data_IF_133861477590
#
_entry.id   IF_133861477590
#
_cell.length_a   1.000
_cell.length_b   1.000
_cell.length_c   1.000
_cell.angle_alpha   90.00
_cell.angle_beta   90.00
_cell.angle_gamma   90.00
#
_symmetry.space_group_name_H-M   'P 1'
#
loop_
_entity.id
_entity.type
_entity.pdbx_description
1 polymer ?
#
# COMPACT_ATOMS: atom_id res chain seq x y z
N UNK A 1 10.85 -23.61 -0.11
CA UNK A 1 10.33 -22.78 -2.05
C UNK A 1 9.66 -21.45 -1.42
N UNK A 2 10.46 -20.45 -1.53
CA UNK A 2 9.49 -18.79 -1.25
C UNK A 2 8.66 -18.27 -2.83
N UNK A 3 7.63 -18.21 -2.89
CA UNK A 3 7.03 -17.95 -3.95
C UNK A 3 6.58 -16.79 -3.63
N UNK A 4 6.42 -15.86 -4.45
CA UNK A 4 5.78 -14.26 -4.62
C UNK A 4 5.17 -14.04 -6.04
N UNK A 5 4.87 -13.12 -6.21
CA UNK A 5 3.85 -12.62 -7.58
C UNK A 5 4.27 -10.87 -7.38
N UNK A 6 4.34 -10.44 -8.21
CA UNK A 6 3.78 -8.83 -8.44
C UNK A 6 2.63 -9.12 -9.28
N UNK A 7 1.45 -7.76 -9.23
CA UNK A 7 0.65 -7.70 -9.22
C UNK A 7 0.36 -5.92 -9.92
N UNK A 8 0.54 -6.21 -11.25
CA UNK A 8 0.58 -4.75 -11.75
C UNK A 8 -0.22 -4.60 -13.49
N UNK A 9 -0.29 -3.34 -13.88
CA UNK A 9 -0.19 -3.10 -15.34
C UNK A 9 0.58 -2.80 -16.12
N UNK A 10 2.17 -3.65 -15.81
CA UNK A 10 2.76 -3.80 -16.83
C UNK A 10 3.79 -2.81 -16.77
N UNK A 11 4.00 -1.40 -15.99
CA UNK A 11 4.89 -0.57 -15.81
C UNK A 11 6.36 -0.98 -15.89
N UNK A 12 7.14 -0.29 -16.90
CA UNK A 12 8.77 -0.36 -16.50
C UNK A 12 9.15 -0.65 -14.96
N UNK A 13 8.66 0.25 -13.43
CA UNK A 13 8.87 0.04 -12.68
C UNK A 13 8.57 -1.52 -12.55
N UNK A 14 7.19 -1.78 -12.38
CA UNK A 14 6.90 -3.26 -12.47
C UNK A 14 8.04 -4.65 -13.03
N UNK A 15 8.49 -3.95 -14.03
CA UNK A 15 9.14 -5.27 -14.69
C UNK A 15 10.62 -5.07 -14.04
N UNK A 16 11.08 -4.44 -13.46
CA UNK A 16 12.59 -4.20 -12.87
C UNK A 16 12.11 -4.43 -11.40
N UNK A 17 10.48 -4.49 -10.74
CA UNK A 17 11.25 -5.36 -9.69
C UNK A 17 11.27 -6.55 -9.55
N UNK A 18 10.20 -7.31 -10.73
CA UNK A 18 10.01 -8.49 -11.36
C UNK A 18 11.12 -9.07 -11.18
N UNK A 19 11.97 -8.36 -12.02
CA UNK A 19 13.73 -8.93 -12.57
C UNK A 19 14.21 -8.88 -10.98
N UNK A 20 14.53 -8.07 -10.14
CA UNK A 20 15.58 -8.23 -9.23
C UNK A 20 14.28 -9.02 -7.75
N UNK A 21 13.37 -9.34 -7.83
CA UNK A 21 12.67 -10.00 -7.42
C UNK A 21 12.92 -11.92 -7.70
N UNK A 22 12.96 -11.96 -8.84
CA UNK A 22 13.58 -12.94 -9.44
C UNK A 22 14.93 -13.63 -8.95
N UNK A 23 16.14 -13.09 -8.44
CA UNK A 23 16.94 -12.93 -7.95
C UNK A 23 16.69 -13.66 -6.49
N UNK A 24 16.05 -13.94 -5.89
CA UNK A 24 16.23 -13.34 -4.25
C UNK A 24 14.92 -14.86 -3.88
N UNK A 25 13.95 -14.63 -4.66
CA UNK A 25 12.75 -15.68 -4.68
C UNK A 25 12.87 -16.48 -5.40
N UNK A 26 12.59 -18.15 -5.19
CA UNK A 26 12.53 -19.41 -5.75
C UNK A 26 11.53 -19.03 -7.02
N UNK A 27 10.43 -18.79 -6.80
CA UNK A 27 9.45 -18.54 -8.43
C UNK A 27 8.69 -17.16 -8.05
N UNK A 28 8.91 -16.14 -8.99
CA UNK A 28 8.39 -15.34 -9.14
C UNK A 28 7.16 -15.17 -10.51
N UNK A 29 5.99 -14.97 -9.95
CA UNK A 29 5.29 -14.48 -11.09
C UNK A 29 4.31 -13.23 -11.87
N UNK A 30 4.65 -12.75 -12.74
CA UNK A 30 4.04 -11.32 -12.84
C UNK A 30 2.41 -11.34 -13.32
N UNK A 31 1.52 -10.94 -12.44
CA UNK A 31 0.07 -11.34 -12.61
C UNK A 31 -0.09 -9.83 -13.55
N UNK A 32 -1.00 -9.97 -14.55
CA UNK A 32 -1.45 -8.26 -15.18
C UNK A 32 -2.93 -7.99 -14.32
N UNK A 33 -2.95 -6.92 -13.67
CA UNK A 33 -4.24 -6.56 -12.85
C UNK A 33 -5.07 -6.50 -14.00
N UNK A 34 -5.12 -6.61 -14.89
CA UNK A 34 -6.45 -5.95 -15.60
C UNK A 34 -7.27 -7.74 -16.02
N UNK A 35 -6.21 -8.43 -15.83
CA UNK A 35 -7.28 -9.93 -16.21
C UNK A 35 -6.86 -10.56 -14.87
N UNK A 36 -7.26 -9.77 -13.63
CA UNK A 36 -7.79 -10.79 -12.34
C UNK A 36 -9.26 -9.64 -12.16
N UNK A 37 -9.79 -10.88 -11.61
CA UNK A 37 -11.50 -11.21 -10.95
C UNK A 37 -10.63 -11.38 -9.52
N UNK A 38 -12.45 -11.52 -8.44
CA UNK A 38 -12.49 -11.21 -7.49
C UNK A 38 -13.25 -12.38 -7.11
N UNK A 39 -13.75 -12.79 -5.69
CA UNK A 39 -15.10 -13.31 -5.08
C UNK A 39 -14.74 -13.25 -3.65
N UNK A 40 -15.63 -12.48 -3.41
CA UNK A 40 -15.24 -11.94 -2.19
C UNK A 40 -16.26 -12.50 -0.99
N UNK A 41 -16.70 -13.92 -1.55
CA UNK A 41 -17.79 -14.40 -0.65
C UNK A 41 -17.89 -15.58 -0.83
N UNK A 42 -18.41 -16.75 0.24
CA UNK A 42 -18.72 -17.97 0.11
C UNK A 42 -17.01 -18.96 0.01
N UNK A 43 -17.22 -19.81 -0.26
CA UNK A 43 -16.21 -21.29 -0.37
C UNK A 43 -15.34 -20.73 -1.43
N UNK A 44 -15.59 -19.94 -2.21
CA UNK A 44 -14.97 -19.46 -3.76
C UNK A 44 -14.44 -18.41 -3.12
N UNK A 45 -14.11 -17.87 -2.44
CA UNK A 45 -13.99 -16.42 -1.72
C UNK A 45 -12.19 -16.62 -1.81
N UNK A 46 -11.85 -15.95 -2.87
CA UNK A 46 -10.14 -15.45 -3.54
C UNK A 46 -9.75 -14.67 -4.72
N UNK A 47 -8.43 -14.62 -5.06
CA UNK A 47 -8.67 -13.91 -6.22
C UNK A 47 -8.42 -14.83 -7.42
N UNK A 48 -8.94 -14.74 -8.54
CA UNK A 48 -8.52 -15.53 -9.88
C UNK A 48 -8.03 -14.58 -10.83
N UNK A 49 -6.71 -15.44 -11.86
CA UNK A 49 -6.52 -15.09 -12.89
C UNK A 49 -6.61 -15.61 -14.00
N UNK A 50 -7.50 -14.77 -14.99
CA UNK A 50 -7.35 -15.59 -16.18
C UNK A 50 -8.72 -17.07 -15.74
N UNK A 51 -9.89 -16.59 -14.77
CA UNK A 51 -10.80 -17.80 -14.47
C UNK A 51 -10.29 -18.95 -13.72
N UNK A 52 -8.90 -18.70 -13.24
CA UNK A 52 -8.16 -19.96 -12.10
C UNK A 52 -8.23 -19.08 -11.34
N UNK A 53 -8.04 -19.60 -9.84
CA UNK A 53 -7.49 -19.06 -8.40
C UNK A 53 -5.87 -18.80 -8.71
N UNK A 54 -5.56 -18.06 -8.31
CA UNK A 54 -4.13 -17.87 -8.03
C UNK A 54 -3.59 -18.80 -7.24
N UNK A 55 -2.28 -19.18 -7.65
CA UNK A 55 -1.39 -20.09 -6.50
C UNK A 55 -1.03 -19.40 -5.30
N UNK A 56 -1.41 -19.77 -4.13
CA UNK A 56 -0.40 -19.25 -3.02
C UNK A 56 0.94 -18.99 -3.36
N UNK A 57 0.94 -17.72 -2.73
CA UNK A 57 2.03 -17.22 -2.56
C UNK A 57 2.24 -16.94 -1.44
N UNK A 58 3.90 -16.33 -0.60
CA UNK A 58 4.59 -15.71 0.60
C UNK A 58 4.54 -14.63 0.51
N UNK A 59 4.65 -14.17 -0.58
CA UNK A 59 5.11 -12.65 -1.12
C UNK A 59 3.87 -11.99 -2.14
N UNK A 60 2.88 -11.11 -1.92
CA UNK A 60 2.59 -10.11 -3.47
C UNK A 60 2.51 -8.97 -3.06
N UNK A 61 2.95 -8.44 -3.91
CA UNK A 61 3.35 -6.45 -4.08
C UNK A 61 2.19 -6.34 -5.06
N UNK A 62 0.39 -6.15 -4.87
CA UNK A 62 0.30 -5.47 -5.47
C UNK A 62 0.64 -3.94 -5.88
N UNK A 63 0.41 -3.53 -6.99
CA UNK A 63 0.15 -1.97 -7.59
C UNK A 63 -0.60 -2.01 -8.67
N UNK A 64 -1.05 -0.33 -8.41
CA UNK A 64 -1.65 -0.05 -9.90
C UNK A 64 -2.10 1.78 -9.47
N UNK A 65 -2.97 2.04 -10.29
CA UNK A 65 -3.75 3.59 -10.17
C UNK A 65 -4.42 3.17 -9.52
N UNK A 66 -5.28 4.63 -8.99
CA UNK A 66 -6.26 4.91 -7.91
C UNK A 66 -7.66 3.86 -8.68
N UNK A 67 -7.58 3.64 -10.40
CA UNK A 67 -8.83 3.40 -11.24
C UNK A 67 -8.87 1.32 -10.65
N UNK A 68 -7.85 0.61 -10.26
CA UNK A 68 -7.75 -0.57 -9.58
C UNK A 68 -7.88 -0.95 -7.54
N UNK A 69 -8.05 0.51 -7.26
CA UNK A 69 -7.93 0.79 -5.78
C UNK A 69 -8.68 0.05 -4.99
N UNK A 70 -10.06 0.26 -5.65
CA UNK A 70 -10.84 -1.40 -4.97
C UNK A 70 -10.83 -2.74 -5.10
N UNK A 71 -10.01 -2.99 -6.44
CA UNK A 71 -9.70 -4.51 -6.93
C UNK A 71 -8.21 -4.65 -5.56
N UNK A 72 -7.44 -4.28 -5.78
CA UNK A 72 -6.13 -3.99 -4.92
C UNK A 72 -6.13 -4.24 -3.76
N UNK A 73 -7.05 -3.42 -2.79
CA UNK A 73 -7.82 -4.07 -1.76
C UNK A 73 -8.44 -5.07 -1.20
N UNK A 74 -8.89 -5.57 -2.52
CA UNK A 74 -9.92 -7.00 -1.89
C UNK A 74 -8.63 -7.85 -2.24
N UNK A 75 -7.68 -7.71 -3.04
CA UNK A 75 -6.50 -8.46 -3.38
C UNK A 75 -5.71 -8.73 -2.20
N UNK A 76 -5.30 -7.61 -1.17
CA UNK A 76 -4.91 -7.85 0.06
C UNK A 76 -5.47 -7.85 0.87
N UNK A 77 -6.82 -7.93 0.93
CA UNK A 77 -7.84 -8.52 1.71
C UNK A 77 -8.09 -10.43 1.51
N UNK A 78 -7.96 -10.97 0.19
CA UNK A 78 -8.18 -11.83 0.54
C UNK A 78 -7.22 -12.99 0.50
N UNK A 79 -5.87 -12.38 0.41
CA UNK A 79 -4.81 -13.15 0.11
C UNK A 79 -4.06 -13.50 1.78
N UNK A 80 -3.62 -14.08 1.95
CA UNK A 80 -2.50 -14.63 3.06
C UNK A 80 -1.31 -14.14 3.31
N UNK A 81 -0.79 -13.66 1.63
CA UNK A 81 0.67 -13.68 1.37
C UNK A 81 1.18 -12.31 2.61
N UNK A 82 2.73 -12.34 2.77
CA UNK A 82 2.93 -11.28 3.09
C UNK A 82 2.59 -9.78 1.47
N UNK A 83 2.09 -8.82 2.56
CA UNK A 83 1.82 -7.54 1.44
C UNK A 83 2.37 -6.56 2.30
N UNK A 84 3.26 -5.72 1.64
CA UNK A 84 4.02 -4.39 2.37
C UNK A 84 3.18 -2.79 2.17
N UNK A 85 1.62 -3.44 1.68
CA UNK A 85 0.89 -2.26 1.28
C UNK A 85 -0.45 -3.05 2.43
N UNK A 86 -1.06 -2.79 3.35
CA UNK A 86 -2.33 -2.53 4.82
C UNK A 86 -3.20 -2.42 3.32
N UNK A 87 -4.64 -3.75 3.42
CA UNK A 87 -5.82 -2.98 2.41
C UNK A 87 -6.19 -2.14 2.46
N UNK A 88 -6.03 -1.06 3.77
CA UNK A 88 -6.85 0.25 3.75
C UNK A 88 -5.85 1.48 2.91
N UNK A 89 -4.39 1.00 2.64
CA UNK A 89 -3.73 2.26 2.11
C UNK A 89 -4.07 2.24 0.32
N UNK A 90 -4.48 1.31 0.20
CA UNK A 90 -5.55 1.57 -1.49
C UNK A 90 -6.52 2.21 -1.17
N UNK A 91 -7.12 2.42 -0.43
CA UNK A 91 -8.24 3.32 -0.17
C UNK A 91 -7.35 4.77 0.53
N UNK A 92 -6.79 5.02 1.50
CA UNK A 92 -6.39 5.76 1.77
C UNK A 92 -5.12 6.89 0.85
N UNK A 93 -4.14 5.83 0.71
CA UNK A 93 -3.42 6.65 -0.35
C UNK A 93 -3.70 7.23 -1.53
N UNK A 94 -5.32 7.09 -2.07
CA UNK A 94 -5.74 7.16 -3.26
C UNK A 94 -6.86 8.41 -3.12
N UNK A 95 -7.10 8.80 -1.62
CA UNK A 95 -7.69 9.98 -2.01
C UNK A 95 -7.04 10.86 -0.77
N UNK A 96 -6.84 11.96 -1.23
CA UNK A 96 -5.89 13.83 -0.31
C UNK A 96 -6.99 13.50 0.70
N UNK A 97 -8.12 13.74 1.26
CA UNK A 97 -8.68 13.88 2.36
C UNK A 97 -7.92 12.76 2.94
N UNK A 98 -8.44 11.67 2.89
CA UNK A 98 -8.27 10.25 4.12
C UNK A 98 -6.83 10.95 4.26
N UNK A 99 -5.85 10.90 3.24
CA UNK A 99 -4.51 11.44 3.66
C UNK A 99 -4.33 11.89 4.55
N UNK A 100 -4.60 13.20 4.70
CA UNK A 100 -4.59 14.61 5.35
C UNK A 100 -5.08 14.35 6.63
N UNK A 101 -6.22 13.37 6.99
CA UNK A 101 -6.70 13.22 7.96
C UNK A 101 -5.73 12.10 9.04
N UNK A 102 -5.01 11.18 8.54
CA UNK A 102 -3.95 10.28 8.82
C UNK A 102 -2.75 11.11 9.02
N UNK A 103 -2.77 12.08 8.28
CA UNK A 103 -1.44 12.99 8.89
C UNK A 103 -1.56 13.92 10.02
N UNK A 104 -3.15 14.73 10.33
CA UNK A 104 -4.11 15.49 10.87
C UNK A 104 -3.52 14.58 12.95
N UNK A 105 -3.87 13.08 12.57
CA UNK A 105 -4.20 12.52 13.49
C UNK A 105 -2.59 12.21 14.32
N UNK A 106 -1.86 12.11 13.31
CA UNK A 106 -0.55 11.91 13.97
C UNK A 106 0.10 13.43 14.14
N UNK A 107 0.01 14.30 14.02
CA UNK A 107 0.47 15.81 14.46
C UNK A 107 1.85 15.68 13.46
N UNK A 108 1.41 14.93 12.33
CA UNK A 108 2.50 15.58 10.87
C UNK A 108 2.09 16.77 10.11
N UNK A 109 3.38 17.47 9.89
CA UNK A 109 3.25 18.71 9.13
C UNK A 109 2.72 18.52 8.25
N UNK A 110 1.54 19.62 7.47
CA UNK A 110 0.71 19.13 6.17
C UNK A 110 0.26 20.74 6.12
N UNK A 111 -0.08 21.32 4.88
CA UNK A 111 -0.61 22.46 4.31
C UNK A 111 -1.90 22.72 4.96
N UNK A 112 -2.41 23.72 5.43
CA UNK A 112 -3.64 23.85 5.89
C UNK A 112 -4.65 23.82 4.93
N UNK A 113 -5.86 22.14 5.63
CA UNK A 113 -6.51 22.21 4.41
C UNK A 113 -8.04 22.08 4.80
N UNK A 114 -9.21 22.30 3.73
CA UNK A 114 -10.46 22.55 4.20
C UNK A 114 -11.43 21.52 3.54
N UNK A 115 -12.03 21.27 3.67
CA UNK A 115 -13.19 19.94 2.89
C UNK A 115 -14.48 20.94 2.73
N UNK A 116 -15.24 20.96 1.51
CA UNK A 116 -16.16 22.01 1.08
C UNK A 116 -16.88 21.14 0.11
N UNK A 117 -18.22 20.22 0.87
CA UNK A 117 -19.12 19.59 0.01
C UNK A 117 -20.24 20.13 -1.15
N UNK A 118 -20.01 21.46 -0.98
CA UNK A 118 -20.53 22.18 -2.12
C UNK A 118 -20.03 23.89 -2.54
N UNK A 119 -20.26 24.42 -3.34
CA UNK A 119 -19.59 25.80 -3.66
C UNK A 119 -20.25 26.72 -2.43
N UNK A 120 -21.17 26.52 -2.20
CA UNK A 120 -21.65 27.29 -0.71
C UNK A 120 -20.79 27.61 0.05
N UNK A 121 -20.48 26.19 0.45
CA UNK A 121 -19.67 26.16 2.02
C UNK A 121 -18.27 26.42 1.46
N UNK A 122 -17.41 26.25 0.40
CA UNK A 122 -16.43 26.57 -0.02
C UNK A 122 -16.33 27.99 -0.02
N UNK A 123 -17.26 28.85 -1.20
CA UNK A 123 -17.77 30.19 -0.66
C UNK A 123 -17.18 31.17 0.63
N UNK A 124 -17.59 29.99 1.68
CA UNK A 124 -17.73 30.52 3.39
C UNK A 124 -15.93 30.42 3.33
N UNK A 125 -15.28 29.28 3.40
CA UNK A 125 -13.88 29.06 3.18
C UNK A 125 -13.69 30.34 2.80
N UNK A 126 -13.26 30.68 1.62
CA UNK A 126 -12.62 31.47 0.78
C UNK A 126 -12.57 32.58 1.50
N UNK A 127 -13.39 33.38 2.38
CA UNK A 127 -13.63 34.61 2.99
C UNK A 127 -12.54 34.70 4.26
N UNK A 128 -12.09 33.50 4.94
CA UNK A 128 -11.32 33.13 6.05
C UNK A 128 -10.03 32.48 5.51
N UNK A 129 -9.70 32.08 4.73
CA UNK A 129 -8.67 31.77 4.21
C UNK A 129 -7.67 33.01 3.83
N UNK A 130 -5.97 32.48 3.64
CA UNK A 130 -5.58 33.60 3.28
C UNK A 130 -4.94 33.03 2.00
N UNK A 131 -4.44 34.05 1.15
CA UNK A 131 -4.20 34.13 -0.77
C UNK A 131 -2.98 34.03 -0.60
N UNK A 132 -2.42 33.14 -1.44
CA UNK A 132 -3.10 32.44 -2.47
C UNK A 132 -3.38 30.79 -1.76
N UNK A 133 -4.24 30.26 -2.52
CA UNK A 133 -4.71 28.96 -2.47
C UNK A 133 -4.70 27.94 -2.90
N UNK A 134 -4.95 26.59 -3.14
CA UNK A 134 -5.02 25.61 -3.63
C UNK A 134 -6.53 24.68 -3.39
N UNK A 135 -7.31 25.07 -5.21
CA UNK A 135 -8.46 24.65 -5.36
C UNK A 135 -7.83 22.71 -5.61
N UNK A 136 -9.02 21.90 -5.41
CA UNK A 136 -8.46 20.25 -5.72
C UNK A 136 -9.97 19.56 -5.35
N UNK A 137 -9.61 18.81 -6.26
CA UNK A 137 -10.88 17.47 -6.26
C UNK A 137 -10.10 16.34 -5.23
N UNK A 138 -10.67 15.74 -4.63
CA UNK A 138 -9.98 14.48 -3.42
C UNK A 138 -9.48 13.57 -4.25
N UNK A 139 -10.35 13.09 -5.18
CA UNK A 139 -9.89 11.71 -6.14
C UNK A 139 -9.62 12.10 -7.63
N UNK A 140 -8.26 11.93 -7.89
CA UNK A 140 -7.38 12.00 -8.85
C UNK A 140 -6.04 11.84 -8.77
N UNK A 141 -5.25 11.84 -9.83
CA UNK A 141 -3.47 11.45 -9.76
C UNK A 141 -3.21 12.34 -10.83
N UNK A 142 -1.84 12.63 -10.66
CA UNK A 142 -0.50 13.78 -11.63
C UNK A 142 -1.40 15.02 -11.83
N UNK A 143 -1.86 15.45 -10.33
CA UNK A 143 -1.83 17.06 -10.81
C UNK A 143 -2.74 17.56 -11.64
N UNK A 144 -3.75 16.78 -12.31
CA UNK A 144 -5.19 17.26 -13.06
C UNK A 144 -5.90 16.93 -12.37
N UNK A 145 -6.48 18.55 -12.17
CA UNK A 145 -7.52 19.22 -11.14
C UNK A 145 -7.05 20.03 -9.71
N UNK A 146 -5.57 20.84 -9.92
CA UNK A 146 -5.07 21.34 -9.20
C UNK A 146 -5.03 22.76 -9.82
N UNK A 147 -5.92 23.71 -8.90
CA UNK A 147 -5.84 25.50 -9.50
C UNK A 147 -4.95 25.60 -8.13
N UNK A 148 -4.49 26.84 -8.82
CA UNK A 148 -3.97 28.01 -8.08
C UNK A 148 -4.99 29.35 -8.47
N UNK A 149 -5.55 29.83 -6.86
CA UNK A 149 -6.41 31.04 -6.80
C UNK A 149 -5.63 32.15 -5.78
N UNK A 150 -4.87 32.95 -6.11
CA UNK A 150 -4.04 34.36 -6.03
C UNK A 150 -5.37 35.36 -4.82
N UNK A 151 -6.40 34.89 -5.66
CA UNK A 151 -7.80 36.19 -4.93
C UNK A 151 -9.02 35.54 -4.56
N UNK A 152 -9.54 36.26 -3.95
CA UNK A 152 -11.25 35.80 -3.50
C UNK A 152 -12.15 35.65 -4.90
N UNK A 153 -11.85 36.82 -6.00
CA UNK A 153 -12.70 36.25 -7.30
C UNK A 153 -11.89 35.40 -8.02
N UNK A 154 -10.97 35.12 -8.21
CA UNK A 154 -10.17 34.07 -8.84
C UNK A 154 -10.70 33.09 -8.68
N UNK A 155 -10.42 32.43 -6.90
CA UNK A 155 -11.30 31.61 -6.58
C UNK A 155 -13.09 31.33 -6.40
N UNK A 156 -13.69 32.32 -6.51
CA UNK A 156 -15.17 32.22 -6.92
C UNK A 156 -15.41 31.72 -7.94
N UNK A 157 -14.68 32.24 -9.18
CA UNK A 157 -14.93 32.04 -10.67
C UNK A 157 -14.57 30.48 -10.95
N UNK A 158 -13.33 29.93 -10.35
CA UNK A 158 -13.01 28.68 -10.47
C UNK A 158 -14.20 27.84 -9.63
N UNK A 159 -14.82 28.55 -8.58
CA UNK A 159 -15.60 27.49 -8.30
C UNK A 159 -17.85 27.24 -8.84
N UNK A 160 -17.39 28.45 -9.76
CA UNK A 160 -18.70 28.18 -10.82
C UNK A 160 -18.16 27.35 -11.53
N UNK A 161 -17.30 27.16 -12.16
CA UNK A 161 -17.13 26.45 -13.63
C UNK A 161 -16.83 24.71 -12.74
N UNK A 162 -16.76 24.83 -11.37
CA UNK A 162 -16.40 23.47 -10.63
C UNK A 162 -17.49 22.97 -10.41
N UNK A 163 -18.70 23.80 -9.76
CA UNK A 163 -19.90 23.48 -9.40
C UNK A 163 -20.91 22.64 -10.05
N UNK A 164 -20.48 22.66 -11.38
CA UNK A 164 -21.34 21.69 -12.32
C UNK A 164 -20.83 20.17 -12.53
N UNK A 165 -20.13 20.19 -11.27
CA UNK A 165 -19.43 18.71 -11.58
C UNK A 165 -19.83 18.44 -10.20
N UNK A 166 -20.83 18.78 -9.39
CA UNK A 166 -21.31 18.75 -8.50
C UNK A 166 -20.51 17.84 -6.74
N UNK A 167 -19.14 18.12 -7.04
CA UNK A 167 -18.11 17.18 -5.88
C UNK A 167 -18.06 17.82 -5.23
N UNK A 168 -17.61 17.37 -3.93
CA UNK A 168 -16.59 18.02 -2.99
C UNK A 168 -15.27 18.47 -3.56
N UNK A 169 -14.41 19.54 -2.43
CA UNK A 169 -13.48 20.05 -2.95
C UNK A 169 -12.78 20.12 -1.95
N UNK A 170 -11.24 20.10 -1.75
CA UNK A 170 -10.59 20.88 -0.94
C UNK A 170 -9.83 21.89 -1.50
N UNK A 171 -10.13 22.86 -0.56
CA UNK A 171 -9.56 24.34 -0.47
C UNK A 171 -8.14 23.74 0.53
N UNK A 172 -6.54 24.29 -0.08
CA UNK A 172 -5.61 24.26 1.00
C UNK A 172 -4.67 25.12 0.58
N UNK A 173 -3.88 25.37 1.51
CA UNK A 173 -3.07 26.63 1.58
C UNK A 173 -2.19 26.24 0.77
N UNK A 174 -1.55 27.48 0.08
CA UNK A 174 -0.29 27.23 -1.21
C UNK A 174 0.71 27.24 -0.55
N UNK A 175 1.61 27.01 -0.53
CA UNK A 175 3.58 26.74 -0.09
C UNK A 175 3.53 26.99 -0.92
N UNK A 176 4.84 28.27 -0.87
CA UNK A 176 5.60 28.64 -2.00
C UNK A 176 6.84 28.08 -1.67
N UNK A 177 7.43 27.06 -3.02
CA UNK A 177 8.68 26.53 -2.78
C UNK A 177 9.52 27.02 -4.12
N UNK A 178 9.33 27.96 -4.63
CA UNK A 178 9.83 28.30 -6.10
C UNK A 178 9.46 27.22 -7.02
N UNK A 179 8.63 26.29 -7.37
CA UNK A 179 7.86 25.30 -8.08
C UNK A 179 9.45 24.36 -8.02
N UNK A 180 9.57 23.80 -6.53
CA UNK A 180 9.97 22.42 -6.23
C UNK A 180 9.53 21.91 -5.50
N UNK A 181 9.83 20.19 -4.84
CA UNK A 181 9.53 19.31 -4.10
C UNK A 181 9.67 18.35 -4.07
N UNK A 182 10.08 17.32 -3.04
CA UNK A 182 10.89 16.27 -2.46
C UNK A 182 10.21 15.10 -2.29
N UNK A 183 10.51 14.72 -3.18
CA UNK A 183 9.75 12.86 -3.49
C UNK A 183 10.95 11.79 -2.57
N UNK A 184 10.54 11.43 -1.50
CA UNK A 184 11.40 10.59 -1.00
C UNK A 184 10.82 9.14 -0.77
N UNK A 185 11.35 8.05 -1.44
CA UNK A 185 11.11 6.59 -1.35
C UNK A 185 10.93 5.58 -0.27
N UNK A 186 10.43 5.66 0.19
CA UNK A 186 10.16 4.94 1.79
C UNK A 186 10.14 3.45 1.99
N UNK A 187 10.88 2.58 2.41
CA UNK A 187 11.16 0.90 2.16
C UNK A 187 11.56 0.73 3.76
N UNK A 188 10.28 0.57 4.50
CA UNK A 188 9.79 -0.12 5.66
C UNK A 188 10.48 0.85 5.97
N UNK A 189 11.48 0.96 7.12
CA UNK A 189 11.81 2.49 8.30
C UNK A 189 12.60 3.31 7.91
N UNK A 190 12.92 3.64 6.69
CA UNK A 190 14.18 4.24 6.00
C UNK A 190 13.58 4.63 4.40
N UNK A 191 13.93 6.07 4.55
CA UNK A 191 14.20 6.55 3.03
C UNK A 191 15.35 5.64 2.21
N UNK A 192 14.78 5.02 1.21
CA UNK A 192 15.53 4.24 0.16
C UNK A 192 16.32 5.47 -1.13
N UNK A 193 15.62 6.43 -1.06
CA UNK A 193 16.06 7.38 -2.06
C UNK A 193 15.29 8.49 -1.84
N UNK A 194 15.75 9.28 -2.50
CA UNK A 194 15.17 11.03 -2.73
C UNK A 194 15.47 11.96 -3.61
N UNK A 195 14.93 12.08 -4.09
CA UNK A 195 14.54 13.60 -4.88
C UNK A 195 14.33 14.54 -5.42
N UNK A 196 14.80 15.80 -5.09
CA UNK A 196 14.20 17.20 -5.35
C UNK A 196 13.75 17.53 -7.04
N UNK A 197 12.75 17.73 -7.28
CA UNK A 197 11.93 17.65 -8.34
C UNK A 197 12.22 19.69 -8.70
N UNK A 198 11.99 19.80 -9.69
CA UNK A 198 11.86 21.24 -9.83
C UNK A 198 11.02 21.69 -11.39
N UNK A 199 9.95 22.69 -11.25
CA UNK A 199 9.08 22.37 -12.23
C UNK A 199 9.73 22.88 -13.37
N UNK A 200 8.77 22.97 -14.69
CA UNK A 200 9.48 24.16 -15.78
C UNK A 200 8.92 25.05 -15.88
N UNK A 201 10.18 26.07 -16.09
CA UNK A 201 9.81 27.60 -16.27
C UNK A 201 8.22 28.39 -16.31
N UNK A 202 7.89 28.77 -15.48
CA UNK A 202 6.36 29.18 -15.77
C UNK A 202 4.85 28.14 -15.34
N UNK A 203 5.54 27.17 -14.46
CA UNK A 203 4.39 26.25 -13.91
C UNK A 203 4.87 26.00 -12.48
N UNK A 204 3.56 26.10 -11.51
CA UNK A 204 3.96 26.02 -10.17
C UNK A 204 3.71 24.55 -9.88
N UNK A 205 4.10 24.02 -10.51
CA UNK A 205 3.46 22.46 -10.45
C UNK A 205 4.88 21.33 -10.55
N UNK A 206 5.92 20.78 -9.89
CA UNK A 206 7.02 20.30 -9.95
C UNK A 206 7.24 18.81 -10.42
N UNK A 207 5.99 18.77 -11.02
CA UNK A 207 5.77 17.39 -11.51
C UNK A 207 7.07 16.77 -12.97
N UNK A 208 7.73 15.55 -13.02
CA UNK A 208 8.51 14.98 -13.52
C UNK A 208 8.03 14.68 -15.07
N UNK A 209 6.75 14.20 -14.53
CA UNK A 209 5.89 13.91 -16.04
C UNK A 209 5.19 15.01 -16.83
N UNK A 210 5.27 16.39 -16.29
CA UNK A 210 5.29 17.42 -16.99
C UNK A 210 6.23 18.28 -17.62
N UNK A 211 7.48 17.39 -17.72
CA UNK A 211 8.91 17.91 -17.65
C UNK A 211 9.65 18.53 -16.95
N UNK A 212 9.23 18.56 -15.86
CA UNK A 212 10.34 18.58 -14.66
C UNK A 212 11.94 17.92 -14.66
N UNK A 213 12.74 18.33 -13.50
CA UNK A 213 14.08 18.10 -13.91
C UNK A 213 13.95 17.79 -12.57
N UNK A 214 14.63 16.42 -12.24
CA UNK A 214 15.38 15.62 -10.66
C UNK A 214 16.21 15.68 -10.52
N UNK A 215 16.74 16.21 -9.65
CA UNK A 215 18.15 16.11 -8.28
C UNK A 215 18.26 15.05 -7.42
N UNK A 216 19.17 14.43 -7.38
CA UNK A 216 19.17 13.59 -5.89
C UNK A 216 19.82 14.50 -5.24
N UNK A 217 19.50 14.61 -3.90
CA UNK A 217 19.26 15.23 -2.56
C UNK A 217 19.50 14.32 -1.20
N UNK A 218 20.20 15.10 -0.70
CA UNK A 218 20.49 14.38 0.93
C UNK A 218 19.02 14.94 1.65
N UNK A 219 18.73 13.93 2.48
CA UNK A 219 17.74 14.92 3.39
C UNK A 219 17.76 14.99 4.75
N UNK A 220 17.34 16.10 5.25
CA UNK A 220 17.80 15.82 6.67
C UNK A 220 17.01 15.38 7.60
N UNK A 221 17.56 15.36 8.89
CA UNK A 221 16.75 14.76 10.13
C UNK A 221 15.53 14.73 10.19
N UNK A 222 14.95 15.70 10.06
CA UNK A 222 13.63 16.08 10.26
C UNK A 222 12.62 15.80 8.81
N UNK A 223 12.85 15.66 8.17
CA UNK A 223 12.61 15.69 6.57
C UNK A 223 12.30 14.15 6.95
N UNK A 224 13.61 13.55 6.94
CA UNK A 224 13.93 11.99 6.72
C UNK A 224 12.73 11.17 7.53
N UNK A 225 12.66 11.69 8.94
CA UNK A 225 11.79 11.12 9.75
C UNK A 225 10.33 11.52 9.77
N UNK A 226 9.79 12.62 9.30
CA UNK A 226 8.93 12.75 8.40
C UNK A 226 8.33 11.77 7.52
N UNK A 227 8.80 11.63 6.47
CA UNK A 227 8.64 10.92 5.56
C UNK A 227 8.26 9.25 5.89
N UNK A 228 9.15 8.69 7.00
CA UNK A 228 8.95 7.46 7.76
C UNK A 228 8.08 7.31 8.54
N UNK A 229 7.68 8.33 9.20
CA UNK A 229 6.75 8.18 10.32
C UNK A 229 5.09 8.59 9.29
N UNK A 230 5.20 9.17 8.45
CA UNK A 230 4.05 9.13 7.41
C UNK A 230 3.69 7.70 6.99
N UNK A 231 4.83 7.24 6.50
CA UNK A 231 4.82 5.85 5.74
C UNK A 231 3.91 4.55 6.76
N UNK A 232 4.36 5.04 7.60
CA UNK A 232 4.18 3.91 9.16
C UNK A 232 2.75 4.55 9.53
N UNK A 233 1.99 5.53 9.69
CA UNK A 233 0.96 5.89 10.20
C UNK A 233 -0.56 5.50 8.89
N UNK A 234 0.13 5.86 7.74
CA UNK A 234 -0.76 5.64 6.82
C UNK A 234 -0.58 3.43 6.54
N UNK A 235 0.01 2.77 7.02
CA UNK A 235 0.44 1.65 7.09
C UNK A 235 0.82 1.09 5.75
N UNK A 236 1.59 1.70 5.05
CA UNK A 236 2.73 1.91 3.87
C UNK A 236 3.95 1.31 4.09
N UNK A 237 4.42 0.34 4.20
CA UNK A 237 6.01 -0.25 4.05
C UNK A 237 6.68 -0.08 2.86
N UNK A 238 6.19 0.40 2.09
CA UNK A 238 7.13 0.80 0.29
C UNK A 238 5.87 1.39 0.02
N UNK A 239 6.14 3.35 -0.17
CA UNK A 239 5.79 4.19 -0.59
C UNK A 239 6.68 5.22 -1.12
N UNK A 240 5.95 6.39 -2.05
CA UNK A 240 7.14 7.81 -2.11
C UNK A 240 5.94 8.85 -1.38
N UNK A 241 6.99 9.77 -0.59
CA UNK A 241 5.88 10.51 -0.05
C UNK A 241 6.36 11.88 -0.83
N UNK A 242 5.53 12.68 -0.84
CA UNK A 242 5.98 14.06 -1.32
C UNK A 242 5.81 15.14 -0.54
N UNK A 243 6.66 15.92 -0.36
CA UNK A 243 7.43 16.89 0.39
C UNK A 243 7.74 18.27 -0.07
N UNK A 244 7.01 18.96 0.67
CA UNK A 244 6.81 20.51 0.48
C UNK A 244 8.46 21.36 1.48
N UNK A 245 9.10 21.80 0.89
CA UNK A 245 9.99 22.69 2.16
C UNK A 245 9.05 24.02 2.15
N UNK A 246 8.38 24.18 3.37
CA UNK A 246 8.07 25.66 3.72
C UNK A 246 8.58 26.05 4.72
N UNK A 247 8.25 27.24 4.84
CA UNK A 247 8.90 28.32 5.51
C UNK A 247 9.47 27.75 7.37
N UNK A 248 8.35 27.29 7.89
CA UNK A 248 8.59 26.53 9.14
C UNK A 248 9.00 25.08 9.46
N UNK A 249 9.17 24.14 7.79
CA UNK A 249 9.64 22.97 7.88
C UNK A 249 9.15 22.09 7.07
N UNK A 250 9.54 21.17 6.62
CA UNK A 250 9.03 20.11 5.88
C UNK A 250 7.61 19.84 5.92
N UNK A 251 6.47 19.53 4.89
CA UNK A 251 4.91 19.77 4.98
C UNK A 251 4.99 18.73 4.09
N UNK A 252 4.18 17.94 4.34
CA UNK A 252 3.48 15.94 3.87
C UNK A 252 2.47 16.62 2.96
N UNK A 253 2.67 16.60 1.48
CA UNK A 253 1.44 16.86 0.04
C UNK A 253 1.25 15.68 -0.37
N UNK A 254 1.67 14.60 -0.50
CA UNK A 254 0.91 13.60 -0.84
C UNK A 254 1.66 11.86 -0.63
N UNK A 255 0.72 10.96 -0.40
CA UNK A 255 1.63 9.84 -0.04
C UNK A 255 1.08 9.09 -1.46
N UNK A 256 1.89 8.43 -2.59
CA UNK A 256 1.78 7.43 -3.62
C UNK A 256 2.63 5.93 -2.98
N UNK A 257 1.16 5.29 -2.89
CA UNK A 257 1.28 3.51 -2.75
C UNK A 257 2.00 2.45 -4.06
N UNK A 258 1.45 3.67 -4.99
CA UNK A 258 2.63 2.76 -6.12
C UNK A 258 3.65 3.45 -6.68
N UNK A 259 4.61 3.90 -6.33
CA UNK A 259 5.18 5.26 -7.11
C UNK A 259 5.98 4.29 -7.82
N UNK A 260 6.09 5.50 -9.10
CA UNK A 260 7.33 4.86 -10.17
C UNK A 260 8.40 5.08 -9.86
N UNK A 261 9.20 4.09 -10.41
CA UNK A 261 10.77 4.04 -10.01
C UNK A 261 11.94 4.56 -11.17
N UNK A 262 11.34 4.95 -12.34
CA UNK A 262 12.33 5.61 -13.66
C UNK A 262 12.70 6.89 -13.24
N UNK A 263 11.90 8.01 -12.77
CA UNK A 263 12.56 8.75 -12.73
C UNK A 263 13.56 9.39 -11.36
N UNK A 264 13.47 8.52 -9.92
CA UNK A 264 14.26 8.47 -9.24
C UNK A 264 15.50 7.71 -9.20
N UNK A 265 15.11 6.51 -10.05
CA UNK A 265 16.52 5.59 -9.90
C UNK A 265 17.28 6.22 -11.13
N UNK A 266 16.73 7.21 -12.09
CA UNK A 266 17.57 8.07 -13.02
C UNK A 266 18.47 9.26 -12.79
N UNK A 267 17.94 9.99 -11.62
CA UNK A 267 18.10 11.07 -11.16
C UNK A 267 19.31 10.95 -9.50
N UNK A 268 18.63 9.89 -8.85
CA UNK A 268 19.84 8.82 -8.05
C UNK A 268 21.23 8.29 -8.38
N UNK A 269 20.62 7.29 -9.78
CA UNK A 269 21.50 6.34 -9.81
C UNK A 269 21.27 5.03 -8.62
N UNK A 270 20.66 5.14 -7.82
CA UNK A 270 20.01 4.46 -6.92
C UNK A 270 19.25 3.08 -7.49
N UNK A 271 19.55 1.81 -7.59
CA UNK A 271 18.97 1.05 -7.95
C UNK A 271 17.44 0.38 -6.71
N UNK A 272 16.98 1.25 -6.97
CA UNK A 272 15.89 1.21 -5.85
C UNK A 272 14.57 -0.05 -6.02
N UNK A 273 14.44 -0.46 -6.99
CA UNK A 273 13.57 -2.12 -7.36
C UNK A 273 14.28 -3.21 -6.40
N UNK A 274 15.92 -2.90 -6.54
CA UNK A 274 16.69 -4.36 -5.86
C UNK A 274 16.44 -3.58 -4.20
N UNK A 275 16.52 -2.24 -3.86
CA UNK A 275 15.98 -2.34 -2.43
C UNK A 275 14.73 -2.73 -1.95
N UNK A 276 13.95 -2.33 -2.73
CA UNK A 276 12.45 -2.97 -2.54
C UNK A 276 12.04 -4.51 -2.75
N UNK A 277 13.19 -5.18 -3.23
CA UNK A 277 13.19 -6.50 -3.94
C UNK A 277 13.43 -7.25 -2.19
N UNK A 278 15.00 -6.98 -2.08
CA UNK A 278 15.48 -7.10 -0.88
C UNK A 278 14.68 -7.24 0.35
N UNK A 279 14.16 -5.98 0.61
CA UNK A 279 12.87 -5.91 1.26
C UNK A 279 11.65 -6.54 1.83
N UNK A 280 11.36 -6.94 0.42
CA UNK A 280 9.92 -7.86 0.44
C UNK A 280 10.72 -9.30 0.55
N UNK A 281 11.58 -9.94 0.34
CA UNK A 281 12.55 -11.26 0.55
C UNK A 281 12.72 -11.31 2.20
N UNK A 282 12.82 -10.51 2.84
CA UNK A 282 13.57 -10.27 4.37
C UNK A 282 12.37 -10.57 5.13
N UNK A 283 11.19 -9.86 4.62
CA UNK A 283 10.22 -9.42 5.61
C UNK A 283 9.58 -10.73 5.10
N UNK A 284 9.35 -11.70 3.44
CA UNK A 284 8.45 -12.91 3.52
C UNK A 284 9.28 -14.08 4.29
N UNK A 285 10.74 -13.74 4.78
CA UNK A 285 11.29 -14.76 5.45
C UNK A 285 11.11 -14.68 6.75
N UNK A 286 11.17 -13.30 7.61
CA UNK A 286 10.69 -13.13 8.70
C UNK A 286 9.08 -13.72 8.96
N UNK A 287 8.30 -13.48 8.39
CA UNK A 287 6.94 -13.95 8.13
C UNK A 287 6.78 -15.29 8.54
N UNK A 288 7.75 -15.98 8.22
CA UNK A 288 7.71 -17.59 7.89
C UNK A 288 8.19 -18.28 9.12
N UNK A 289 9.56 -17.55 9.19
CA UNK A 289 9.86 -18.01 10.75
C UNK A 289 9.26 -17.61 11.87
N UNK A 290 8.41 -16.86 11.91
CA UNK A 290 7.61 -16.11 12.98
C UNK A 290 6.24 -17.22 12.88
N UNK A 291 6.15 -17.75 12.38
CA UNK A 291 4.80 -18.88 11.69
C UNK A 291 5.21 -19.90 12.05
N UNK A 292 6.47 -20.24 11.37
CA UNK A 292 7.10 -22.18 12.52
C UNK A 292 7.14 -21.59 14.13
N UNK A 293 7.60 -20.47 14.84
CA UNK A 293 7.95 -20.68 15.54
C UNK A 293 6.75 -20.67 16.49
N UNK A 294 5.92 -20.08 15.97
CA UNK A 294 4.22 -19.83 16.90
C UNK A 294 3.95 -21.35 17.03
N UNK A 295 3.90 -21.63 15.55
CA UNK A 295 3.58 -23.34 15.70
C UNK A 295 4.57 -24.17 16.41
N UNK A 296 5.83 -24.06 16.33
CA UNK A 296 6.41 -24.98 17.44
C UNK A 296 5.79 -24.72 18.97
N UNK A 297 5.87 -22.85 19.14
CA UNK A 297 5.72 -22.94 21.04
C UNK A 297 4.70 -23.85 21.32
N UNK A 298 3.29 -23.29 20.61
CA UNK A 298 1.87 -23.15 20.74
C UNK A 298 1.95 -25.50 20.97
N UNK A 299 2.85 -26.00 20.11
CA UNK A 299 2.87 -27.47 20.15
C UNK A 299 4.01 -28.04 21.62
N UNK A 300 4.47 -27.40 21.76
CA UNK A 300 5.64 -27.00 23.06
C UNK A 300 5.28 -26.21 24.23
N UNK A 301 3.72 -25.82 23.97
CA UNK A 301 3.42 -25.20 25.49
C UNK A 301 1.76 -25.65 25.85
N UNK A 302 1.00 -26.75 25.05
CA UNK A 302 -0.23 -27.59 25.03
C UNK A 302 0.00 -28.54 25.74
N UNK A 303 -0.08 -28.59 26.87
CA UNK A 303 -0.43 -30.32 27.72
C UNK A 303 -1.12 -31.01 26.30
N UNK A 304 -1.10 -32.54 26.34
CA UNK A 304 -2.15 -33.57 25.39
C UNK A 304 -2.92 -33.25 25.42
N UNK A 305 -3.63 -32.44 25.28
CA UNK A 305 -4.97 -32.34 25.07
C UNK A 305 -5.22 -30.63 24.77
N UNK A 306 -5.68 -30.87 23.36
CA UNK A 306 -6.03 -29.68 22.32
C UNK A 306 -7.83 -29.94 22.52
N UNK A 307 -8.20 -28.20 23.39
CA UNK A 307 -9.66 -28.23 22.91
C UNK A 307 -9.71 -27.31 21.43
N UNK A 308 -10.96 -27.92 20.56
CA UNK A 308 -11.21 -27.33 19.64
C UNK A 308 -12.61 -27.26 19.47
N UNK A 309 -13.49 -26.93 18.70
CA UNK A 309 -14.45 -27.46 17.86
C UNK A 309 -14.32 -28.24 16.54
N UNK A 310 -14.86 -29.30 16.50
CA UNK A 310 -14.91 -30.39 15.19
C UNK A 310 -15.30 -29.53 14.08
N UNK A 311 -13.92 -29.39 13.25
CA UNK A 311 -14.81 -29.05 11.52
C UNK A 311 -14.69 -29.93 10.31
N UNK A 312 -16.07 -30.38 9.92
CA UNK A 312 -16.50 -31.20 9.01
C UNK A 312 -16.05 -30.57 7.57
N UNK A 313 -15.43 -30.92 6.77
CA UNK A 313 -15.47 -30.64 5.22
C UNK A 313 -16.29 -31.99 4.66
N UNK A 314 -16.79 -31.89 3.97
CA UNK A 314 -18.36 -33.54 3.84
C UNK A 314 -17.89 -34.53 4.92
N UNK A 315 -17.57 -35.63 3.55
CA UNK A 315 -17.56 -37.06 5.15
C UNK A 315 -15.88 -36.80 5.35
N UNK A 316 -15.41 -35.82 5.49
CA UNK A 316 -13.69 -35.60 6.33
C UNK A 316 -13.86 -34.62 7.72
N UNK A 317 -13.06 -35.07 8.71
CA UNK A 317 -12.99 -34.50 10.11
C UNK A 317 -11.50 -33.60 9.48
N UNK A 318 -11.25 -32.13 9.81
CA UNK A 318 -10.45 -31.64 9.84
C UNK A 318 -9.85 -31.51 11.30
N UNK A 319 -8.48 -32.26 11.25
CA UNK A 319 -7.65 -31.88 12.49
C UNK A 319 -6.89 -30.61 12.77
N UNK A 320 -7.26 -30.03 13.91
CA UNK A 320 -6.24 -29.07 14.23
C UNK A 320 -4.63 -28.98 13.45
N UNK A 321 -4.72 -27.97 12.80
CA UNK A 321 -2.93 -28.16 12.48
C UNK A 321 -1.83 -28.53 13.64
N UNK A 322 -2.11 -27.74 14.73
CA UNK A 322 -1.55 -28.14 15.80
C UNK A 322 -1.50 -30.14 16.19
N UNK A 323 -2.58 -30.16 16.11
CA UNK A 323 -2.95 -31.72 16.51
C UNK A 323 -1.92 -32.67 15.58
N UNK A 324 -1.79 -32.65 14.41
CA UNK A 324 -1.30 -32.75 13.17
C UNK A 324 0.23 -33.16 13.11
N UNK A 325 0.64 -32.00 13.67
CA UNK A 325 1.57 -31.39 13.94
C UNK A 325 2.46 -32.83 14.89
N UNK A 326 1.49 -32.58 16.35
CA UNK A 326 2.63 -33.42 17.33
C UNK A 326 1.87 -34.50 17.48
N UNK A 327 0.80 -35.20 16.35
CA UNK A 327 0.97 -36.40 16.12
C UNK A 327 1.45 -37.09 15.03
N UNK A 328 2.09 -36.01 14.07
CA UNK A 328 3.49 -36.26 13.31
C UNK A 328 2.59 -37.11 11.81
N UNK A 329 0.68 -36.94 11.81
CA UNK A 329 0.59 -37.74 10.75
C UNK A 329 0.57 -36.94 9.10
N UNK A 330 1.15 -37.61 8.78
CA UNK A 330 1.94 -37.22 7.19
C UNK A 330 0.50 -37.67 6.36
N UNK A 331 0.30 -37.39 5.22
CA UNK A 331 -0.88 -37.70 3.41
C UNK A 331 -0.57 -38.79 3.11
N UNK A 332 0.41 -39.57 3.91
CA UNK A 332 0.93 -40.69 3.00
C UNK A 332 0.84 -42.03 4.32
N UNK A 333 0.32 -41.57 5.46
CA UNK A 333 0.30 -42.91 6.70
C UNK A 333 -1.18 -43.24 6.36
N UNK A 334 -1.01 -44.71 6.81
CA UNK A 334 -2.72 -45.09 7.48
C UNK A 334 -2.76 -45.13 8.44
N UNK A 335 -3.77 -44.83 8.74
CA UNK A 335 -4.37 -44.65 10.31
C UNK A 335 -5.32 -45.49 10.47
N UNK A 336 -5.59 -45.70 11.79
CA UNK A 336 -6.83 -46.37 12.31
C UNK A 336 -7.56 -45.86 13.11
N UNK A 337 -8.69 -45.43 12.67
CA UNK A 337 -9.90 -44.60 13.62
C UNK A 337 -10.58 -44.93 14.45
N UNK A 338 -10.87 -45.45 15.88
CA UNK A 338 -11.95 -45.74 16.51
C UNK A 338 -13.07 -44.84 17.24
N UNK A 339 -13.93 -45.41 16.78
CA UNK A 339 -15.16 -44.66 17.35
C UNK A 339 -15.47 -45.37 18.05
N UNK A 340 -16.26 -44.51 19.83
CA UNK A 340 -17.36 -44.80 20.72
C UNK A 340 -18.08 -43.93 21.02
N UNK A 341 -19.34 -43.81 21.78
CA UNK A 341 -20.48 -42.85 21.83
C UNK A 341 -19.10 -41.55 22.94
N UNK A 342 -19.05 -40.36 22.26
CA UNK A 342 -18.37 -39.44 22.69
C UNK A 342 -17.14 -39.47 22.82
N UNK A 343 -16.32 -40.58 21.74
CA UNK A 343 -14.75 -40.50 21.79
C UNK A 343 -14.48 -41.38 20.53
N UNK A 344 -13.07 -40.03 20.19
CA UNK A 344 -13.01 -40.83 18.26
C UNK A 344 -11.43 -41.13 18.72
N UNK A 345 -10.21 -42.21 18.49
CA UNK A 345 -9.37 -41.61 18.52
C UNK A 345 -8.85 -42.16 17.23
N UNK A 346 -7.50 -41.69 16.84
CA UNK A 346 -7.01 -41.59 15.70
C UNK A 346 -5.26 -41.97 16.00
N UNK A 347 -4.88 -43.02 15.59
CA UNK A 347 -3.85 -43.81 15.80
C UNK A 347 -2.75 -44.08 14.36
N UNK A 348 -1.65 -43.93 14.58
CA UNK A 348 -1.02 -44.55 12.75
C UNK A 348 -1.20 -46.19 13.03
N UNK A 349 -1.46 -46.50 11.80
CA UNK A 349 -1.36 -48.32 11.71
C UNK A 349 0.38 -48.65 11.74
N UNK A 350 0.51 -49.26 12.63
CA UNK A 350 1.72 -49.97 12.87
C UNK A 350 1.96 -51.12 12.09
N UNK A 351 2.64 -51.54 10.97
CA UNK A 351 2.79 -52.54 10.21
C UNK A 351 3.21 -53.79 11.02
#
# INVERSE_FOLDING_TARGET
>A
MMKAAIISGGSISSEWLFKEMKKLFDEVDHLNIKKIDVCISGKDAGVYYENKRIKEYDCIYARGSHKYSSLLRAIASLTHAYNPLKPSVYTIAHNKLLTHLDLQEADIPQPTTYLAINAELARSILKRVTYPIIIKVPAGTHGKGVMIADSYESASSMLDALSLLKQQFIIQEFISTDGTDIRAIVVGNKVAAAMKRKAVRGEARANIHAGGTGEKIILDLQTRKIAVETAQKIGAEICAVDILKGSSGPLVLEVNASPGLQGITEATKINVAEKIAKYLYEKTKERQEKSGKRVVKEALSSKQQIVTTLDFRGNRILLPELATIVAKFGEKKDVVVTAKKGKIVIEEEKL
#
